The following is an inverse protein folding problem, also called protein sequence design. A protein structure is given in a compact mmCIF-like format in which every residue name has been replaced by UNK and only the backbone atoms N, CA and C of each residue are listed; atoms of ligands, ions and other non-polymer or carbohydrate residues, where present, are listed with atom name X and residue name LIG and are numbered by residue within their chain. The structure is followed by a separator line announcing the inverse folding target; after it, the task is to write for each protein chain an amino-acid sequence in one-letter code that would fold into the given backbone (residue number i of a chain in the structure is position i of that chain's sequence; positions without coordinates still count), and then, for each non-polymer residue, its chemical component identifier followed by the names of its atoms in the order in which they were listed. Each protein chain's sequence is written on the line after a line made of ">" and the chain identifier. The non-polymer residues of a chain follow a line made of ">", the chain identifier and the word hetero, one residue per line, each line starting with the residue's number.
data_IF_477558946467
#
_entry.id   IF_477558946467
#
_cell.length_a   1.000
_cell.length_b   1.000
_cell.length_c   1.000
_cell.angle_alpha   90.00
_cell.angle_beta   90.00
_cell.angle_gamma   90.00
#
_symmetry.space_group_name_H-M   'P 1'
#
loop_
_entity.id
_entity.type
_entity.pdbx_description
1 polymer ?
#
# COMPACT_ATOMS: atom_id res chain seq x y z
N UNK A 1 33.81 -17.39 -3.39
CA UNK A 1 32.18 -17.42 -4.12
C UNK A 1 31.41 -17.57 -2.47
N UNK A 2 31.50 -16.04 -1.83
CA UNK A 2 30.48 -16.00 -0.49
C UNK A 2 28.85 -16.41 -0.90
N UNK A 3 28.52 -17.15 0.14
CA UNK A 3 27.13 -17.35 -0.28
C UNK A 3 26.02 -16.46 -0.26
N UNK A 4 25.45 -15.67 -1.39
CA UNK A 4 24.52 -14.65 -1.13
C UNK A 4 23.60 -15.28 0.27
N UNK A 5 23.94 -14.57 1.20
CA UNK A 5 23.28 -14.85 2.30
C UNK A 5 22.08 -13.67 2.44
N UNK A 6 20.70 -13.94 1.92
CA UNK A 6 19.98 -13.22 2.34
C UNK A 6 19.54 -13.23 4.07
N UNK A 7 19.78 -12.25 4.97
CA UNK A 7 18.97 -12.56 5.99
C UNK A 7 17.93 -13.46 6.43
N UNK A 8 17.52 -14.34 7.53
CA UNK A 8 16.96 -15.53 7.40
C UNK A 8 15.46 -14.54 8.21
N UNK A 9 15.50 -13.58 8.53
CA UNK A 9 14.38 -12.47 8.23
C UNK A 9 13.88 -11.70 7.86
N UNK A 10 14.32 -11.88 6.36
CA UNK A 10 14.03 -10.57 5.21
C UNK A 10 13.20 -11.72 4.43
N UNK A 11 12.40 -10.37 3.65
CA UNK A 11 11.63 -11.25 2.53
C UNK A 11 13.01 -10.86 1.56
N UNK A 12 12.64 -11.71 0.69
CA UNK A 12 13.73 -12.39 -0.69
C UNK A 12 12.80 -11.04 -1.98
N UNK A 13 13.49 -10.39 -2.55
CA UNK A 13 13.16 -9.64 -3.64
C UNK A 13 14.30 -9.90 -4.80
N UNK A 14 13.23 -10.44 -6.03
CA UNK A 14 14.03 -10.43 -7.40
C UNK A 14 14.84 -11.73 -7.07
N UNK A 15 16.25 -11.29 -7.97
CA UNK A 15 17.21 -12.65 -7.95
C UNK A 15 18.14 -12.70 -6.63
N UNK A 16 18.28 -12.00 -6.25
CA UNK A 16 19.32 -11.27 -5.01
C UNK A 16 18.93 -10.51 -4.28
N UNK A 17 18.06 -9.65 -4.32
CA UNK A 17 17.79 -8.59 -3.70
C UNK A 17 16.65 -8.85 -2.00
N UNK A 18 16.71 -8.30 -1.02
CA UNK A 18 15.94 -8.30 0.03
C UNK A 18 15.26 -7.13 0.48
N UNK A 19 14.16 -6.83 1.20
CA UNK A 19 13.75 -6.02 2.46
C UNK A 19 14.08 -6.75 3.80
N UNK A 20 14.49 -6.29 4.38
CA UNK A 20 14.60 -6.81 6.17
C UNK A 20 14.36 -5.79 6.75
N UNK A 21 13.22 -6.00 7.90
CA UNK A 21 12.54 -5.09 8.72
C UNK A 21 13.59 -4.90 10.23
N UNK A 22 14.42 -3.94 10.08
CA UNK A 22 15.39 -3.89 11.19
C UNK A 22 14.73 -3.51 12.89
N UNK A 23 13.83 -3.02 12.34
CA UNK A 23 12.97 -2.43 13.88
C UNK A 23 11.49 -1.24 13.06
N UNK A 24 10.99 -1.58 14.33
CA UNK A 24 9.90 -0.48 14.18
C UNK A 24 9.17 -0.31 15.90
N UNK A 25 8.78 1.56 15.69
CA UNK A 25 8.35 1.99 17.06
C UNK A 25 6.74 2.15 16.88
N UNK A 26 6.72 2.25 17.85
CA UNK A 26 4.74 2.08 17.71
C UNK A 26 4.23 1.16 16.94
N UNK A 27 2.81 0.90 16.35
CA UNK A 27 1.75 0.68 16.13
C UNK A 27 0.41 1.10 16.03
N UNK A 28 -0.82 0.41 15.87
CA UNK A 28 -2.10 0.97 16.18
C UNK A 28 -1.99 1.80 17.47
N UNK A 29 -1.98 1.57 18.18
CA UNK A 29 -2.06 2.04 19.61
C UNK A 29 -1.32 3.46 20.02
N UNK A 30 0.17 3.49 19.00
CA UNK A 30 0.76 5.14 19.13
C UNK A 30 -0.38 5.85 18.60
N UNK A 31 -0.49 5.43 17.35
CA UNK A 31 -1.82 6.26 16.86
C UNK A 31 -2.89 6.68 17.16
N UNK A 32 -3.32 5.79 18.18
CA UNK A 32 -4.61 6.25 18.78
C UNK A 32 -3.93 6.88 19.91
N UNK A 33 -2.85 6.63 20.31
CA UNK A 33 -2.30 7.57 21.92
C UNK A 33 -2.14 8.94 21.42
N UNK A 34 -1.92 8.77 20.42
CA UNK A 34 -1.17 10.41 19.68
C UNK A 34 -2.37 11.25 19.40
N UNK A 35 -3.34 10.63 18.64
CA UNK A 35 -4.60 11.10 18.76
C UNK A 35 -5.53 11.85 19.68
N UNK A 36 -5.40 10.67 20.64
CA UNK A 36 -5.80 10.69 21.93
C UNK A 36 -5.57 12.16 22.95
N UNK A 37 -4.31 12.55 22.50
CA UNK A 37 -3.73 13.58 23.42
C UNK A 37 -4.72 14.81 22.91
N UNK A 38 -5.52 14.88 21.56
CA UNK A 38 -6.17 16.39 21.57
C UNK A 38 -7.77 16.02 21.91
N UNK A 39 -8.10 14.94 22.95
CA UNK A 39 -9.13 14.47 23.11
C UNK A 39 -8.71 14.42 24.61
N UNK A 40 -8.01 14.36 25.51
CA UNK A 40 -8.34 13.54 27.01
C UNK A 40 -8.38 12.45 27.37
N UNK A 41 -8.33 11.78 28.49
CA UNK A 41 -8.44 10.84 29.05
C UNK A 41 -10.21 10.34 28.81
N UNK A 42 -10.20 9.30 28.12
CA UNK A 42 -11.71 8.82 27.63
C UNK A 42 -11.12 6.99 27.72
N UNK A 43 -12.34 6.30 28.26
CA UNK A 43 -12.30 4.88 28.20
C UNK A 43 -11.83 4.21 27.25
N UNK A 44 -10.62 3.34 27.26
CA UNK A 44 -10.08 2.42 26.03
C UNK A 44 -10.75 1.05 25.91
N UNK A 45 -11.93 1.44 24.48
CA UNK A 45 -12.17 -0.11 24.13
C UNK A 45 -11.58 -0.34 22.52
N UNK A 46 -11.04 -1.36 22.52
CA UNK A 46 -10.19 -1.75 21.22
C UNK A 46 -11.27 -1.48 20.19
N UNK A 47 -12.13 -1.59 19.90
CA UNK A 47 -13.62 -1.22 18.82
C UNK A 47 -13.44 0.37 19.08
N UNK A 48 -12.95 1.00 19.42
CA UNK A 48 -12.99 2.38 19.03
C UNK A 48 -11.79 2.54 18.82
N UNK A 49 -10.54 2.08 19.26
CA UNK A 49 -9.30 1.85 18.30
C UNK A 49 -9.68 1.86 16.83
N UNK A 50 -9.92 1.06 16.68
CA UNK A 50 -9.78 0.32 15.11
C UNK A 50 -11.18 1.50 14.50
N UNK A 51 -11.86 2.31 15.05
CA UNK A 51 -13.23 3.15 14.44
C UNK A 51 -12.71 4.40 14.55
N UNK A 52 -11.26 4.97 15.53
CA UNK A 52 -10.80 6.09 15.20
C UNK A 52 -10.06 5.62 14.11
N UNK A 53 -8.86 4.83 14.38
CA UNK A 53 -7.82 4.95 13.00
C UNK A 53 -8.43 5.08 11.88
N UNK A 54 -9.54 4.19 11.73
CA UNK A 54 -10.73 4.42 10.41
C UNK A 54 -11.14 5.66 10.17
N UNK A 55 -11.66 6.47 10.99
CA UNK A 55 -11.83 8.10 11.46
C UNK A 55 -10.98 8.72 10.28
N UNK A 56 -9.75 8.75 11.32
CA UNK A 56 -8.28 9.85 10.80
C UNK A 56 -8.15 9.72 9.52
N UNK A 57 -7.89 7.83 9.03
CA UNK A 57 -7.16 7.85 7.91
C UNK A 57 -8.79 8.31 6.37
N UNK A 58 -9.79 8.48 6.33
CA UNK A 58 -10.63 8.52 6.19
C UNK A 58 -10.85 10.15 5.76
N UNK A 59 -10.62 10.75 7.06
CA UNK A 59 -10.77 12.62 6.77
C UNK A 59 -9.43 12.74 6.75
N UNK A 60 -7.56 12.21 6.20
CA UNK A 60 -6.77 12.55 6.17
C UNK A 60 -6.31 13.51 7.23
N UNK A 61 -6.83 12.90 8.13
CA UNK A 61 -5.77 13.12 9.69
C UNK A 61 -4.53 12.05 9.99
N UNK A 62 -3.61 13.08 9.10
CA UNK A 62 -2.25 12.16 8.90
C UNK A 62 -1.15 12.19 9.98
N UNK A 63 -1.26 13.34 10.55
CA UNK A 63 -0.30 13.70 11.36
C UNK A 63 -0.53 12.16 12.87
N UNK A 64 -1.41 11.81 13.12
CA UNK A 64 -0.81 10.56 14.34
C UNK A 64 -0.08 9.34 13.61
N UNK A 65 -0.37 8.97 11.99
CA UNK A 65 0.05 7.90 11.61
C UNK A 65 1.91 8.31 11.95
N UNK A 66 2.56 9.57 11.52
CA UNK A 66 3.37 9.72 11.38
C UNK A 66 4.25 9.38 12.69
N UNK A 67 3.59 9.40 14.35
CA UNK A 67 4.13 8.50 15.52
C UNK A 67 4.73 7.23 15.29
N UNK A 68 4.21 6.27 14.04
CA UNK A 68 4.79 5.36 14.07
C UNK A 68 6.23 5.37 12.78
N UNK A 69 6.79 4.27 13.06
CA UNK A 69 8.51 4.60 12.53
C UNK A 69 8.32 3.28 12.01
N UNK A 70 9.44 3.09 10.79
CA UNK A 70 9.97 2.10 10.30
C UNK A 70 11.46 2.15 10.08
N UNK A 71 12.16 1.12 10.06
CA UNK A 71 13.68 1.16 9.79
C UNK A 71 14.02 -0.22 8.62
N UNK A 72 14.50 -0.05 7.71
CA UNK A 72 14.36 -1.23 6.95
C UNK A 72 15.87 -1.39 6.27
N UNK A 73 16.53 -2.54 6.75
CA UNK A 73 17.65 -2.94 5.32
C UNK A 73 17.13 -3.31 4.10
N UNK A 74 17.40 -2.75 3.05
CA UNK A 74 16.85 -3.27 1.37
C UNK A 74 18.71 -3.60 0.92
N UNK A 75 17.99 -4.67 -0.44
CA UNK A 75 19.11 -4.70 -0.94
C UNK A 75 19.19 -4.77 -2.45
N UNK A 76 18.87 -3.60 -3.31
CA UNK A 76 18.12 -3.69 -4.48
C UNK A 76 19.31 -3.41 -5.44
N UNK A 77 19.38 -3.37 -6.87
CA UNK A 77 19.85 -2.77 -7.90
C UNK A 77 19.75 -1.40 -7.91
N UNK A 78 21.18 -0.56 -8.31
CA UNK A 78 21.06 1.10 -8.37
C UNK A 78 19.63 1.58 -9.11
N UNK A 79 19.10 0.83 -10.19
CA UNK A 79 18.21 1.53 -10.82
C UNK A 79 17.01 1.81 -9.99
N UNK A 80 16.80 0.50 -9.35
CA UNK A 80 15.33 0.49 -8.17
C UNK A 80 15.19 1.39 -7.60
N UNK A 81 16.71 2.05 -6.78
CA UNK A 81 17.32 2.50 -5.80
C UNK A 81 17.23 4.39 -5.83
N UNK A 82 17.44 4.70 -7.12
CA UNK A 82 17.23 5.76 -8.04
C UNK A 82 15.60 6.47 -8.19
N UNK A 83 14.81 5.25 -8.32
CA UNK A 83 13.56 5.54 -8.14
C UNK A 83 12.83 5.82 -6.66
N UNK A 84 13.48 4.87 -5.97
CA UNK A 84 13.44 5.01 -4.44
C UNK A 84 13.84 6.21 -3.70
N UNK A 85 14.41 6.88 -3.69
CA UNK A 85 15.50 7.98 -3.43
C UNK A 85 14.52 9.28 -3.68
N UNK A 86 13.88 9.15 -4.64
CA UNK A 86 12.40 10.10 -4.28
C UNK A 86 11.39 10.60 -3.74
N UNK A 87 11.44 9.48 -2.91
CA UNK A 87 10.01 9.43 -1.46
C UNK A 87 11.25 10.40 -0.37
N UNK A 88 11.35 11.75 -0.80
CA UNK A 88 12.45 12.57 0.22
C UNK A 88 12.28 13.50 1.85
N UNK A 89 10.75 12.10 2.66
CA UNK A 89 10.74 12.42 3.60
C UNK A 89 11.27 11.54 4.21
N UNK A 90 11.59 10.30 3.67
CA UNK A 90 12.60 8.86 4.39
C UNK A 90 14.10 9.62 4.64
N UNK A 91 14.94 8.76 5.88
CA UNK A 91 16.42 8.79 5.76
C UNK A 91 17.06 7.62 5.14
N UNK A 92 18.09 8.13 4.74
CA UNK A 92 18.61 7.02 4.31
C UNK A 92 20.27 7.08 4.18
N UNK A 93 20.75 6.01 4.53
CA UNK A 93 22.41 5.51 4.23
C UNK A 93 22.44 4.33 3.43
N UNK A 94 23.41 4.51 2.29
CA UNK A 94 23.64 3.68 1.45
C UNK A 94 25.25 3.49 1.48
N UNK A 95 25.17 2.21 0.97
CA UNK A 95 26.46 1.49 0.97
C UNK A 95 27.63 2.44 -0.37
N UNK A 96 28.54 2.67 -0.04
CA UNK A 96 29.35 3.33 -0.76
C UNK A 96 30.41 2.73 -1.46
N UNK A 97 30.19 2.92 -2.58
CA UNK A 97 31.39 2.43 -3.87
C UNK A 97 32.64 3.43 -3.61
N UNK A 98 32.25 4.59 -3.12
CA UNK A 98 33.90 5.27 -3.21
C UNK A 98 34.79 4.57 -1.81
N UNK A 99 34.16 4.45 -1.04
CA UNK A 99 34.88 3.84 0.45
C UNK A 99 35.25 1.99 0.03
N UNK A 100 34.56 1.61 -0.50
CA UNK A 100 34.05 -0.10 -0.53
C UNK A 100 34.37 -0.32 -1.52
N UNK A 101 35.02 -1.30 -2.10
CA UNK A 101 34.79 -2.17 -3.43
C UNK A 101 33.36 -2.69 -3.79
N UNK A 102 32.76 -3.03 -5.08
CA UNK A 102 31.76 -3.20 -5.88
C UNK A 102 31.28 -4.83 -5.32
N UNK A 103 30.83 -5.50 -5.28
CA UNK A 103 30.50 -6.73 -4.78
C UNK A 103 30.05 -7.06 -6.19
N UNK A 104 30.31 -8.23 -6.73
CA UNK A 104 30.10 -8.89 -8.33
C UNK A 104 28.41 -9.48 -7.87
N UNK A 105 27.13 -8.24 -7.84
CA UNK A 105 26.95 -9.00 -7.29
C UNK A 105 25.33 -7.84 -8.19
N UNK A 106 24.89 -8.50 -9.48
CA UNK A 106 24.36 -7.92 -10.46
C UNK A 106 23.06 -8.66 -10.69
N UNK A 107 21.83 -7.88 -11.11
CA UNK A 107 20.73 -8.27 -11.20
C UNK A 107 20.43 -8.74 -12.16
N UNK A 108 19.63 -10.00 -12.78
CA UNK A 108 18.96 -10.72 -13.52
C UNK A 108 17.81 -10.86 -14.04
N UNK A 109 17.26 -10.35 -15.00
CA UNK A 109 15.63 -10.32 -14.79
C UNK A 109 15.00 -12.03 -15.04
N UNK A 110 13.79 -12.70 -14.20
CA UNK A 110 13.33 -13.48 -14.30
C UNK A 110 12.67 -13.67 -15.98
N UNK A 111 13.01 -14.62 -16.88
CA UNK A 111 12.43 -14.92 -17.97
C UNK A 111 10.55 -14.55 -18.04
N UNK A 112 9.86 -14.84 -17.15
CA UNK A 112 8.97 -14.88 -17.07
C UNK A 112 8.14 -13.22 -17.26
N UNK A 113 9.46 -12.28 -16.65
CA UNK A 113 9.03 -10.59 -16.70
C UNK A 113 9.71 -9.81 -17.56
N UNK A 114 10.11 -10.70 -18.90
CA UNK A 114 10.89 -9.74 -19.98
C UNK A 114 9.79 -9.99 -21.04
N UNK A 115 9.06 -9.07 -20.89
CA UNK A 115 8.02 -9.01 -22.06
C UNK A 115 8.41 -7.18 -22.69
N UNK A 116 7.20 -6.75 -23.66
CA UNK A 116 7.49 -6.01 -24.33
C UNK A 116 6.53 -4.82 -23.74
N UNK A 117 7.05 -3.38 -24.76
CA UNK A 117 7.13 -2.12 -23.63
C UNK A 117 5.48 -2.04 -24.42
N UNK A 118 4.12 -1.82 -22.94
CA UNK A 118 3.08 -1.26 -23.09
C UNK A 118 2.82 0.01 -23.74
N UNK A 119 1.78 -0.69 -24.68
CA UNK A 119 0.93 0.37 -25.21
C UNK A 119 0.16 1.47 -24.80
N UNK A 120 -0.13 1.02 -23.38
CA UNK A 120 -1.06 1.53 -22.38
C UNK A 120 -0.22 2.29 -21.70
N UNK A 121 0.25 1.78 -20.67
CA UNK A 121 1.75 2.26 -19.48
C UNK A 121 2.75 2.35 -20.31
N UNK A 122 3.09 3.44 -20.66
CA UNK A 122 4.81 3.91 -21.01
C UNK A 122 5.95 3.27 -19.96
N UNK A 123 5.00 3.04 -18.98
CA UNK A 123 6.26 3.01 -17.55
C UNK A 123 6.38 1.49 -17.60
N UNK A 124 5.38 0.48 -18.47
CA UNK A 124 5.07 -0.71 -17.79
C UNK A 124 5.57 -1.92 -18.95
N UNK A 125 4.89 -2.76 -18.85
CA UNK A 125 5.54 -3.95 -19.90
C UNK A 125 4.32 -4.63 -19.94
N UNK A 126 3.66 -5.58 -21.59
CA UNK A 126 2.60 -6.24 -21.74
C UNK A 126 3.31 -6.84 -23.34
N UNK A 127 2.65 -8.26 -23.33
CA UNK A 127 2.80 -9.22 -24.08
C UNK A 127 3.73 -9.98 -23.93
N UNK A 128 3.90 -10.93 -24.85
CA UNK A 128 4.76 -12.06 -24.46
C UNK A 128 6.05 -11.90 -25.54
N UNK A 129 6.76 -12.16 -25.02
CA UNK A 129 8.95 -11.79 -25.90
C UNK A 129 8.76 -13.31 -26.49
N UNK A 130 9.39 -13.97 -27.36
CA UNK A 130 9.96 -14.77 -28.15
C UNK A 130 11.09 -15.40 -27.10
N UNK A 131 11.36 -16.99 -26.97
CA UNK A 131 11.93 -17.25 -26.09
C UNK A 131 13.49 -17.22 -26.64
N UNK A 132 13.68 -17.15 -27.90
CA UNK A 132 15.18 -16.61 -28.54
C UNK A 132 15.71 -15.37 -28.13
N UNK A 133 14.48 -14.27 -28.43
CA UNK A 133 14.52 -12.60 -27.56
C UNK A 133 14.98 -12.56 -26.16
N UNK A 134 13.90 -13.64 -25.37
CA UNK A 134 14.14 -13.40 -23.69
C UNK A 134 15.57 -14.39 -23.56
N UNK A 135 16.30 -15.23 -24.42
CA UNK A 135 17.58 -15.80 -24.02
C UNK A 135 18.57 -14.22 -24.45
N UNK A 136 18.37 -13.41 -25.44
CA UNK A 136 19.24 -12.96 -26.11
C UNK A 136 19.26 -11.33 -24.55
N UNK A 137 18.27 -11.26 -24.30
CA UNK A 137 18.22 -9.98 -23.11
C UNK A 137 19.44 -10.85 -21.67
N UNK A 138 18.90 -12.13 -21.68
CA UNK A 138 19.82 -12.95 -20.52
C UNK A 138 21.29 -12.83 -20.78
N UNK A 139 21.60 -13.41 -21.68
CA UNK A 139 22.98 -12.88 -22.36
C UNK A 139 23.60 -11.79 -22.33
N UNK A 140 23.01 -10.68 -22.97
CA UNK A 140 23.37 -9.50 -22.74
C UNK A 140 23.47 -9.03 -21.46
N UNK A 141 22.75 -8.95 -20.75
CA UNK A 141 23.10 -8.39 -19.51
C UNK A 141 24.16 -9.43 -18.76
N UNK A 142 24.61 -10.68 -19.11
CA UNK A 142 25.39 -11.58 -18.38
C UNK A 142 26.52 -10.54 -19.06
N UNK A 143 26.70 -10.76 -20.01
CA UNK A 143 28.20 -10.10 -20.73
C UNK A 143 28.33 -8.78 -20.20
N UNK A 144 27.38 -7.29 -20.11
CA UNK A 144 27.77 -6.64 -19.74
C UNK A 144 28.06 -6.68 -17.85
N UNK A 145 27.70 -7.59 -17.38
CA UNK A 145 27.51 -7.67 -15.92
C UNK A 145 29.32 -8.04 -15.91
N UNK A 146 29.36 -9.04 -16.40
CA UNK A 146 30.92 -9.98 -16.24
C UNK A 146 32.03 -8.85 -17.29
N UNK A 147 31.71 -8.21 -18.22
CA UNK A 147 32.55 -7.40 -18.66
C UNK A 147 33.44 -6.26 -17.74
N UNK A 148 31.93 -5.46 -17.79
CA UNK A 148 32.26 -4.34 -16.84
C UNK A 148 32.61 -4.48 -15.31
N UNK A 149 32.71 -5.96 -14.90
CA UNK A 149 33.05 -6.09 -13.70
C UNK A 149 34.95 -6.79 -13.80
N UNK A 150 35.19 -7.35 -14.53
CA UNK A 150 36.16 -7.40 -15.09
C UNK A 150 36.90 -6.16 -14.94
N UNK A 151 36.73 -5.07 -15.83
CA UNK A 151 37.30 -4.06 -16.18
C UNK A 151 36.98 -3.24 -14.82
N UNK A 152 36.50 -3.21 -14.11
CA UNK A 152 36.33 -2.32 -12.60
C UNK A 152 37.58 -3.05 -11.88
N UNK A 153 37.16 -4.43 -11.87
CA UNK A 153 38.55 -5.48 -10.81
C UNK A 153 40.19 -4.60 -11.58
N UNK A 154 40.36 -5.05 -12.79
CA UNK A 154 41.28 -4.64 -13.44
C UNK A 154 42.01 -2.84 -12.89
N UNK A 155 40.95 -2.00 -13.01
CA UNK A 155 41.79 -1.25 -12.68
C UNK A 155 41.82 -0.41 -11.07
N UNK A 156 41.03 -1.20 -10.22
CA UNK A 156 40.46 -1.04 -8.52
C UNK A 156 42.28 -1.75 -8.28
N UNK A 157 42.64 -3.37 -8.57
CA UNK A 157 43.97 -3.81 -8.60
C UNK A 157 45.08 -2.80 -9.29
N UNK A 158 44.65 -2.20 -9.83
CA UNK A 158 46.40 -1.12 -10.61
C UNK A 158 45.95 -0.31 -9.30
N UNK A 159 44.91 0.35 -8.62
CA UNK A 159 45.33 1.56 -7.85
C UNK A 159 44.37 2.67 -8.08
N UNK A 160 43.63 2.55 -9.75
CA UNK A 160 42.86 3.55 -9.61
C UNK A 160 42.11 3.69 -9.00
N UNK A 161 41.73 5.01 -8.55
CA UNK A 161 40.99 5.65 -7.75
C UNK A 161 39.15 4.91 -7.48
N UNK A 162 38.63 4.59 -6.54
CA UNK A 162 37.02 3.82 -6.19
C UNK A 162 36.08 4.33 -6.87
N UNK A 163 36.34 5.61 -6.69
CA UNK A 163 35.12 6.85 -6.95
C UNK A 163 34.51 6.67 -8.73
N UNK A 164 36.37 7.08 -8.96
CA UNK A 164 36.13 6.95 -10.79
C UNK A 164 36.17 5.57 -11.15
N UNK A 165 36.33 4.27 -10.88
CA UNK A 165 36.57 3.08 -11.43
C UNK A 165 35.27 2.77 -11.38
N UNK A 166 34.18 2.77 -10.66
CA UNK A 166 33.08 2.19 -10.32
C UNK A 166 32.42 2.80 -11.42
N UNK A 167 32.44 4.21 -12.13
CA UNK A 167 31.43 4.60 -12.99
C UNK A 167 31.61 4.10 -14.22
N UNK A 168 32.51 2.49 -14.59
CA UNK A 168 32.03 1.50 -15.16
C UNK A 168 31.06 0.92 -15.31
N UNK A 169 30.34 0.75 -13.87
CA UNK A 169 29.75 -0.54 -13.23
C UNK A 169 27.98 -0.08 -13.65
N UNK A 170 26.93 -0.64 -14.58
CA UNK A 170 26.11 -0.55 -14.72
C UNK A 170 24.60 -0.83 -13.80
N UNK A 171 23.73 0.10 -14.21
CA UNK A 171 22.95 -0.15 -12.45
C UNK A 171 22.24 -1.07 -12.28
N UNK A 172 22.40 -1.98 -12.99
CA UNK A 172 22.01 -3.42 -12.40
C UNK A 172 22.64 -3.51 -11.16
N UNK A 173 23.72 -3.29 -10.87
CA UNK A 173 24.31 -3.61 -9.77
C UNK A 173 23.72 -3.45 -8.62
N UNK A 174 23.73 -4.55 -7.89
CA UNK A 174 23.13 -4.22 -6.35
C UNK A 174 23.79 -3.29 -5.34
N UNK A 175 23.21 -2.68 -4.88
CA UNK A 175 24.09 -1.73 -3.48
C UNK A 175 22.54 -2.07 -2.28
N UNK A 176 23.25 -1.22 -0.73
CA UNK A 176 22.33 -2.00 0.10
C UNK A 176 21.97 -0.58 1.10
N UNK A 177 21.08 -0.41 1.45
CA UNK A 177 20.67 0.78 2.25
C UNK A 177 20.00 0.80 3.58
N UNK A 178 19.96 1.46 4.57
CA UNK A 178 19.09 1.51 5.65
C UNK A 178 18.21 2.69 5.10
N UNK A 179 17.20 2.60 4.89
CA UNK A 179 15.84 3.41 5.09
C UNK A 179 15.26 3.33 5.94
N UNK A 180 14.83 4.85 6.76
CA UNK A 180 14.10 4.78 8.04
C UNK A 180 12.93 6.20 7.40
N UNK A 181 11.34 5.78 7.84
CA UNK A 181 10.36 6.54 7.27
C UNK A 181 9.46 6.28 8.13
N UNK A 182 8.43 7.14 8.39
CA UNK A 182 7.15 7.02 9.38
C UNK A 182 6.16 6.27 8.20
N UNK A 183 5.42 5.99 9.27
CA UNK A 183 3.60 5.26 8.76
C UNK A 183 3.36 5.82 7.62
N UNK A 184 2.81 6.78 7.99
CA UNK A 184 2.11 7.92 7.09
C UNK A 184 2.94 8.25 5.28
N UNK A 185 4.31 7.97 5.23
CA UNK A 185 4.84 8.14 4.52
C UNK A 185 5.47 6.52 3.91
N UNK A 186 5.38 6.15 4.70
CA UNK A 186 5.47 4.74 4.01
C UNK A 186 4.47 4.03 2.91
N UNK A 187 3.39 5.10 3.82
CA UNK A 187 1.62 4.22 3.30
C UNK A 187 1.75 4.94 1.93
N UNK A 188 2.38 6.30 1.41
CA UNK A 188 2.45 7.38 0.31
C UNK A 188 3.46 6.30 -0.35
N UNK A 189 4.28 6.12 -0.40
CA UNK A 189 5.15 4.92 -0.92
C UNK A 189 4.62 3.70 -1.47
N UNK A 190 4.11 2.85 -0.29
CA UNK A 190 3.38 1.86 -1.20
C UNK A 190 2.38 2.56 -1.84
N UNK A 191 1.64 2.99 -2.17
CA UNK A 191 1.00 3.61 -2.92
C UNK A 191 0.78 3.65 -4.04
N UNK A 192 2.42 4.65 -4.07
CA UNK A 192 2.76 4.66 -5.36
C UNK A 192 3.43 3.81 -6.22
N UNK A 193 4.29 2.93 -5.50
CA UNK A 193 4.91 1.79 -5.75
C UNK A 193 4.53 0.74 -5.91
N UNK A 194 3.60 0.09 -5.38
CA UNK A 194 2.58 -0.96 -5.63
C UNK A 194 1.58 -0.82 -6.85
N UNK A 195 1.57 0.05 -7.33
CA UNK A 195 0.77 0.63 -8.27
C UNK A 195 1.06 -0.52 -9.31
N UNK A 196 -0.12 -0.77 -10.34
CA UNK A 196 0.71 -1.55 -12.20
C UNK A 196 1.32 -0.34 -12.53
N UNK A 197 0.90 0.76 -12.67
CA UNK A 197 2.27 1.62 -13.48
C UNK A 197 3.72 1.74 -12.96
N UNK A 198 3.71 1.63 -11.65
CA UNK A 198 5.41 1.49 -11.69
C UNK A 198 6.25 0.17 -12.06
N UNK A 199 7.02 0.31 -11.84
CA UNK A 199 7.76 -0.75 -12.86
C UNK A 199 8.05 -2.03 -11.92
N UNK A 200 7.83 -2.97 -12.34
CA UNK A 200 8.00 -4.46 -11.89
C UNK A 200 8.29 -3.99 -10.65
N UNK A 201 9.95 -3.93 -10.84
CA UNK A 201 11.27 -4.23 -9.42
C UNK A 201 10.90 -3.70 -8.65
N UNK A 202 10.10 -2.32 -9.00
CA UNK A 202 9.93 -1.65 -7.00
C UNK A 202 8.78 -2.13 -6.72
N UNK A 203 7.69 -2.38 -7.48
CA UNK A 203 6.96 -3.24 -6.71
C UNK A 203 7.22 -4.17 -6.29
N UNK A 204 7.48 -4.93 -6.32
CA UNK A 204 8.44 -5.90 -5.65
C UNK A 204 8.70 -5.46 -4.05
N UNK A 205 9.90 -4.90 -4.08
CA UNK A 205 10.05 -4.16 -2.98
C UNK A 205 8.75 -3.95 -2.18
N UNK A 206 8.51 -3.28 -2.73
CA UNK A 206 6.81 -2.24 -1.90
C UNK A 206 6.20 -3.39 -1.52
N UNK A 207 5.77 -4.12 -2.39
CA UNK A 207 4.73 -5.26 -1.73
C UNK A 207 5.41 -6.26 -0.38
N UNK A 208 6.73 -5.95 -0.58
CA UNK A 208 7.94 -6.86 0.75
C UNK A 208 7.55 -6.08 2.20
N UNK A 209 7.45 -4.35 1.94
CA UNK A 209 7.12 -3.53 2.92
C UNK A 209 6.37 -3.62 3.24
N UNK A 210 5.04 -3.60 2.28
CA UNK A 210 3.35 -3.89 2.49
C UNK A 210 2.98 -4.82 4.07
N UNK A 211 3.94 -6.05 3.60
CA UNK A 211 3.85 -6.97 4.76
C UNK A 211 4.62 -6.54 5.90
N UNK A 212 5.57 -5.90 6.38
CA UNK A 212 5.88 -5.37 7.71
C UNK A 212 4.44 -4.40 8.11
N UNK A 213 4.57 -4.15 7.30
CA UNK A 213 3.05 -2.54 7.92
C UNK A 213 2.10 -3.27 8.50
N UNK A 214 1.53 -4.45 7.72
CA UNK A 214 0.38 -5.53 8.23
C UNK A 214 0.51 -5.81 9.13
N UNK A 215 1.78 -6.35 9.44
CA UNK A 215 2.22 -6.76 10.88
C UNK A 215 2.12 -5.67 12.63
N UNK A 216 2.87 -4.76 11.87
CA UNK A 216 2.91 -3.60 12.58
C UNK A 216 1.89 -2.86 13.23
N UNK A 217 1.19 -2.60 12.18
CA UNK A 217 -0.05 -1.59 12.05
C UNK A 217 -1.54 -2.10 10.97
N UNK A 218 -2.12 -3.07 11.84
CA UNK A 218 -3.38 -4.13 11.06
C UNK A 218 -4.56 -3.55 10.51
N UNK A 219 -4.63 -2.18 11.52
CA UNK A 219 -6.10 -2.12 11.59
C UNK A 219 -5.85 -0.11 10.77
N UNK A 220 -4.03 0.67 10.53
CA UNK A 220 -4.10 1.51 9.86
C UNK A 220 -3.87 0.87 8.20
N UNK A 221 -3.22 0.11 8.14
CA UNK A 221 -3.20 -1.02 7.01
C UNK A 221 -4.71 -1.52 6.25
N UNK A 222 -6.00 -2.00 7.13
CA UNK A 222 -6.73 -2.07 6.61
C UNK A 222 -7.16 -1.17 6.40
N UNK A 223 -7.46 0.45 6.93
CA UNK A 223 -8.19 1.76 6.88
C UNK A 223 -7.49 2.34 5.58
N UNK A 224 -6.12 1.76 5.11
CA UNK A 224 -5.32 2.41 4.16
C UNK A 224 -5.67 1.44 2.84
N UNK A 225 -5.73 0.66 3.16
CA UNK A 225 -6.52 -0.40 1.98
C UNK A 225 -8.77 -0.52 1.10
N UNK A 226 -8.77 0.29 2.35
CA UNK A 226 -10.36 0.59 1.78
C UNK A 226 -10.17 1.82 1.38
N UNK A 227 -9.46 2.90 1.82
CA UNK A 227 -9.93 4.44 1.51
C UNK A 227 -8.81 5.00 0.49
N UNK A 228 -7.93 4.50 0.35
CA UNK A 228 -7.02 4.78 -0.13
C UNK A 228 -6.77 3.90 -1.81
N UNK A 229 -6.41 2.56 -1.29
CA UNK A 229 -6.46 1.79 -2.75
C UNK A 229 -7.52 1.42 -3.25
N UNK A 230 -8.26 1.03 -2.29
CA UNK A 230 -9.58 0.80 -2.56
C UNK A 230 -10.85 1.82 -3.27
N UNK A 231 -10.59 2.68 -2.43
CA UNK A 231 -11.30 3.79 -2.24
C UNK A 231 -11.22 4.53 -3.70
N UNK A 232 -12.36 4.61 -4.20
CA UNK A 232 -12.95 6.15 -5.32
C UNK A 232 -12.97 7.52 -5.14
N UNK A 233 -12.16 7.96 -5.45
CA UNK A 233 -11.70 9.83 -5.74
C UNK A 233 -12.71 10.30 -6.84
N UNK A 234 -13.41 11.12 -7.06
CA UNK A 234 -14.39 11.82 -7.85
C UNK A 234 -13.90 13.05 -7.80
N UNK A 235 -13.46 13.80 -9.02
CA UNK A 235 -13.25 15.40 -9.53
C UNK A 235 -14.50 15.65 -9.59
N UNK A 236 -14.16 17.33 -9.52
CA UNK A 236 -15.81 17.52 -9.08
C UNK A 236 -16.71 17.67 -10.86
N UNK A 237 -15.93 17.44 -11.98
CA UNK A 237 -16.57 17.12 -13.02
C UNK A 237 -17.54 15.91 -13.10
N UNK A 238 -16.57 14.81 -12.52
CA UNK A 238 -17.37 13.44 -12.56
C UNK A 238 -18.19 13.45 -11.30
N UNK A 239 -18.54 13.90 -10.29
CA UNK A 239 -19.23 14.31 -9.78
C UNK A 239 -20.58 14.96 -9.90
N UNK A 240 -20.61 16.17 -10.80
CA UNK A 240 -21.51 17.02 -11.23
C UNK A 240 -22.42 15.92 -12.36
N UNK A 241 -21.56 14.83 -13.06
CA UNK A 241 -22.25 13.71 -14.03
C UNK A 241 -23.69 13.27 -13.17
N UNK A 242 -22.84 12.70 -11.82
CA UNK A 242 -23.45 11.57 -11.31
C UNK A 242 -24.86 12.34 -10.11
N UNK A 243 -24.61 13.76 -9.96
CA UNK A 243 -25.55 14.89 -9.26
C UNK A 243 -27.05 15.07 -10.67
N UNK A 244 -26.64 14.86 -11.28
CA UNK A 244 -27.37 15.47 -13.21
C UNK A 244 -28.08 13.86 -13.27
N UNK A 245 -27.31 13.04 -13.33
CA UNK A 245 -28.11 11.67 -13.65
C UNK A 245 -28.50 10.43 -12.69
N UNK A 246 -28.48 10.75 -11.48
CA UNK A 246 -28.73 10.13 -10.72
C UNK A 246 -30.14 10.08 -10.28
N UNK A 247 -31.17 9.19 -10.60
CA UNK A 247 -32.31 9.29 -10.32
C UNK A 247 -32.57 9.12 -9.09
N UNK A 248 -33.56 10.18 -8.41
CA UNK A 248 -34.12 10.31 -6.84
C UNK A 248 -34.37 9.31 -6.53
N UNK A 249 -34.98 7.69 -7.16
CA UNK A 249 -35.55 6.67 -6.70
C UNK A 249 -34.56 6.07 -6.25
N UNK A 250 -33.55 5.77 -7.46
CA UNK A 250 -32.23 5.24 -7.14
C UNK A 250 -31.23 5.39 -5.57
N UNK A 251 -31.57 6.77 -5.34
CA UNK A 251 -30.90 7.56 -4.22
C UNK A 251 -31.71 6.85 -3.08
N UNK A 252 -32.98 7.15 -2.94
CA UNK A 252 -33.92 6.69 -2.21
C UNK A 252 -33.56 4.79 -1.68
N UNK A 253 -33.34 4.05 -2.77
CA UNK A 253 -33.47 2.68 -2.53
C UNK A 253 -31.88 2.07 -2.09
N UNK A 254 -30.99 3.18 -2.60
CA UNK A 254 -30.20 3.05 -1.96
C UNK A 254 -29.97 3.34 -0.04
N UNK A 255 -30.61 4.86 0.02
CA UNK A 255 -30.33 5.14 1.36
C UNK A 255 -31.48 3.94 2.16
N UNK A 256 -32.28 3.44 1.90
CA UNK A 256 -33.48 1.75 2.67
C UNK A 256 -32.01 1.29 2.10
N UNK A 257 -31.26 0.20 1.68
CA UNK A 257 -30.42 -0.67 1.80
C UNK A 257 -29.23 -0.57 3.04
N UNK A 258 -28.67 1.04 2.89
CA UNK A 258 -28.27 1.56 4.23
C UNK A 258 -28.80 1.49 5.45
N UNK A 259 -29.74 1.82 5.53
CA UNK A 259 -31.08 1.52 6.94
C UNK A 259 -30.68 0.10 7.67
N UNK A 260 -31.02 -0.53 6.65
CA UNK A 260 -31.11 -2.00 6.80
C UNK A 260 -29.64 -2.42 7.36
N UNK A 261 -28.25 -2.45 6.50
CA UNK A 261 -27.20 -2.35 6.74
C UNK A 261 -26.63 -1.47 8.50
N UNK A 262 -26.73 -0.81 8.63
CA UNK A 262 -27.10 0.12 10.07
C UNK A 262 -27.34 -0.99 10.77
N UNK A 263 -29.12 -1.44 10.46
CA UNK A 263 -29.50 -1.92 11.59
C UNK A 263 -29.48 -3.15 12.19
N UNK A 264 -28.64 -3.92 11.06
CA UNK A 264 -28.27 -5.28 11.51
C UNK A 264 -26.38 -5.25 12.16
N UNK A 265 -25.82 -4.24 11.61
CA UNK A 265 -24.68 -4.18 12.02
C UNK A 265 -25.03 -3.52 13.89
N UNK A 266 -26.16 -2.55 14.08
CA UNK A 266 -26.16 -2.28 15.39
C UNK A 266 -26.95 -3.59 16.32
N UNK A 267 -27.84 -4.35 15.55
CA UNK A 267 -27.80 -5.48 16.63
C UNK A 267 -27.02 -6.60 16.42
N UNK A 268 -26.16 -7.13 15.36
CA UNK A 268 -25.23 -7.41 16.00
C UNK A 268 -23.96 -7.42 16.85
N UNK A 269 -23.66 -5.87 17.00
CA UNK A 269 -22.80 -5.15 17.53
C UNK A 269 -23.49 -5.30 19.16
N UNK A 270 -25.16 -5.07 19.53
CA UNK A 270 -25.76 -5.33 20.52
C UNK A 270 -27.03 -6.24 20.52
N UNK A 271 -27.38 -7.37 20.59
CA UNK A 271 -28.24 -7.94 20.48
C UNK A 271 -30.04 -7.23 20.80
N UNK A 272 -30.90 -7.45 20.44
CA UNK A 272 -31.98 -6.44 20.23
C UNK A 272 -32.78 -7.92 19.85
N UNK A 273 -33.97 -7.72 20.93
CA UNK A 273 -35.47 -8.62 20.28
C UNK A 273 -36.35 -7.81 19.23
N UNK A 274 -36.70 -8.93 18.55
CA UNK A 274 -37.76 -9.16 17.32
C UNK A 274 -38.19 -7.67 17.53
N UNK A 275 -39.17 -7.35 18.31
CA UNK A 275 -40.02 -6.37 18.14
C UNK A 275 -39.22 -5.19 18.29
N UNK A 276 -37.98 -4.42 18.48
CA UNK A 276 -36.85 -3.55 18.86
C UNK A 276 -36.99 -3.60 17.28
N UNK A 277 -36.65 -3.96 16.36
CA UNK A 277 -35.77 -4.10 15.26
C UNK A 277 -36.40 -3.68 14.32
N UNK A 278 -37.58 -3.42 13.87
CA UNK A 278 -38.11 -2.49 12.89
C UNK A 278 -38.34 -1.20 13.57
N UNK A 279 -38.57 -0.39 14.45
CA UNK A 279 -38.34 0.77 15.36
C UNK A 279 -36.68 1.44 14.91
N UNK A 280 -35.76 0.19 15.26
CA UNK A 280 -34.09 0.52 15.24
C UNK A 280 -34.26 0.76 13.84
N UNK A 281 -34.44 0.15 12.95
CA UNK A 281 -34.58 0.57 11.11
C UNK A 281 -35.39 1.93 10.78
N UNK A 282 -36.45 2.21 11.49
CA UNK A 282 -37.18 3.67 11.19
C UNK A 282 -36.33 4.79 11.74
N UNK A 283 -35.77 4.30 12.75
CA UNK A 283 -34.69 5.26 13.30
C UNK A 283 -33.44 5.26 12.56
N UNK A 284 -32.94 4.67 11.61
CA UNK A 284 -31.81 5.26 10.69
C UNK A 284 -31.81 5.69 9.77
N UNK A 285 -33.49 5.78 9.39
CA UNK A 285 -34.47 6.40 8.11
C UNK A 285 -34.73 5.54 7.25
N UNK A 286 -35.13 4.36 7.48
CA UNK A 286 -35.95 3.64 6.57
C UNK A 286 -37.23 3.66 6.53
N UNK A 287 -37.81 3.47 4.87
CA UNK A 287 -39.42 3.98 5.21
C UNK A 287 -40.58 2.70 4.89
N UNK A 288 -39.81 1.73 4.44
CA UNK A 288 -40.40 0.31 4.26
C UNK A 288 -41.64 0.10 5.10
N UNK A 289 -42.25 -0.49 4.74
CA UNK A 289 -43.30 -1.41 5.45
C UNK A 289 -42.68 -2.19 6.64
N UNK A 290 -43.10 -2.53 7.68
CA UNK A 290 -43.10 -3.46 8.48
C UNK A 290 -43.23 -5.45 8.31
N UNK A 291 -43.94 -5.34 6.92
CA UNK A 291 -44.23 -6.70 6.54
C UNK A 291 -42.88 -7.02 4.94
N UNK A 292 -42.47 -6.31 4.29
CA UNK A 292 -41.68 -5.89 3.81
C UNK A 292 -39.98 -5.97 4.21
N UNK A 293 -40.16 -4.77 5.36
CA UNK A 293 -38.69 -5.04 6.40
C UNK A 293 -38.32 -6.29 7.32
N UNK A 294 -39.55 -7.37 7.60
CA UNK A 294 -39.25 -8.64 8.23
C UNK A 294 -39.26 -9.61 6.97
N UNK A 295 -39.60 -9.48 5.61
CA UNK A 295 -39.33 -10.37 4.80
C UNK A 295 -38.15 -10.06 4.19
N UNK A 296 -37.50 -9.24 4.03
CA UNK A 296 -35.87 -8.66 3.36
C UNK A 296 -34.91 -8.99 4.74
N UNK A 297 -35.23 -8.85 5.98
CA UNK A 297 -34.43 -8.98 7.39
C UNK A 297 -34.45 -10.81 7.67
N UNK A 298 -35.81 -11.43 6.74
CA UNK A 298 -35.60 -12.90 7.62
C UNK A 298 -34.96 -13.57 6.23
N UNK A 299 -34.51 -13.09 5.08
CA UNK A 299 -33.77 -13.28 4.23
C UNK A 299 -32.31 -13.67 4.80
N UNK A 300 -32.22 -13.20 5.46
CA UNK A 300 -30.59 -13.11 5.97
C UNK A 300 -29.40 -12.43 5.07
N UNK A 301 -29.54 -12.03 3.86
CA UNK A 301 -29.03 -11.58 2.71
C UNK A 301 -28.31 -10.32 3.50
N UNK A 302 -28.39 -9.53 4.59
CA UNK A 302 -28.18 -7.76 4.78
C UNK A 302 -26.95 -7.91 5.45
N UNK A 303 -25.88 -7.57 4.76
CA UNK A 303 -24.58 -6.85 5.07
C UNK A 303 -24.29 -6.72 6.48
N UNK A 304 -23.81 -6.77 7.19
CA UNK A 304 -22.51 -5.86 8.47
C UNK A 304 -21.63 -5.17 7.78
N UNK A 305 -21.63 -3.45 7.96
CA UNK A 305 -20.88 -2.51 7.88
C UNK A 305 -20.23 -2.15 9.25
N UNK A 306 -19.58 -0.37 8.97
CA UNK A 306 -19.47 0.22 10.44
C UNK A 306 -20.38 0.91 10.17
N UNK A 307 -20.96 1.55 10.94
CA UNK A 307 -22.13 1.99 11.50
C UNK A 307 -22.19 3.60 10.69
N UNK A 308 -20.89 3.72 11.28
CA UNK A 308 -20.04 5.72 11.41
C UNK A 308 -20.23 5.90 10.05
N UNK A 309 -19.64 4.85 9.06
CA UNK A 309 -18.93 4.94 7.66
C UNK A 309 -20.73 5.23 6.92
N UNK A 310 -21.35 4.30 6.84
CA UNK A 310 -22.34 4.27 6.09
C UNK A 310 -23.45 5.50 6.82
N UNK A 311 -23.72 5.90 7.97
CA UNK A 311 -24.46 7.25 8.19
C UNK A 311 -23.76 8.38 6.67
N UNK A 312 -22.62 8.51 7.16
CA UNK A 312 -22.14 9.13 6.33
C UNK A 312 -21.85 9.64 5.05
N UNK A 313 -22.02 8.02 4.24
CA UNK A 313 -22.64 7.65 2.79
C UNK A 313 -23.74 8.19 2.85
N UNK A 314 -24.98 7.97 3.46
CA UNK A 314 -26.30 8.18 3.14
C UNK A 314 -26.16 9.67 3.24
N UNK A 315 -25.64 10.63 3.79
CA UNK A 315 -25.71 12.02 3.83
C UNK A 315 -24.84 12.80 2.92
N UNK A 316 -23.90 11.95 2.09
CA UNK A 316 -23.58 12.07 0.74
C UNK A 316 -24.72 12.01 -0.27
N UNK A 317 -25.03 10.82 -0.37
CA UNK A 317 -26.08 10.50 -0.83
C UNK A 317 -27.33 11.39 -1.01
N UNK A 318 -27.42 11.54 0.12
CA UNK A 318 -28.47 12.63 -0.35
C UNK A 318 -28.31 14.05 -0.67
N UNK A 319 -27.44 14.42 -0.17
CA UNK A 319 -26.73 15.95 -1.12
C UNK A 319 -26.93 15.64 -2.19
N UNK A 320 -26.70 14.03 -3.09
CA UNK A 320 -27.05 14.50 -4.37
C UNK A 320 -28.23 14.41 -5.41
N UNK A 321 -28.99 14.02 -4.45
CA UNK A 321 -30.83 14.73 -4.57
C UNK A 321 -30.76 16.13 -4.76
N UNK A 322 -31.00 16.63 -6.36
CA UNK A 322 -31.30 17.87 -6.79
C UNK A 322 -32.59 17.84 -7.00
#
# INVERSE_FOLDING_TARGET
>A
MTKNQIPKDAIKCLDKGFVRLVDSMGGDDAIVQSARVSYGQGTSKVSQDRGLIRYLMRHRHTTPFEMVEFKFHCKMPIFVARQWVRHRTANINEYSLRYSEARDEFYFPDPAHIQFQSTLNKQGRMGDVPAELKQKVLDYFKEISDRSFAMYSDLNEAGVARELARSLLPVNLYTEWYWKNDLHNLLHFIGLRSDSHAQYEIRVYSDAMAESVKKVAPFAWEAFQDYVVKGMRFSRIEQSLLEKQLPPRVVDDISEDIAYQITATMHKNKPRDEPDLYPLYQKQGGSDSEEDFKFKWDSGEIETGNVRELREFKEKLQKLKK
#
